data_IF_294175556564
#
_entry.id   IF_294175556564
#
_cell.length_a   1.000
_cell.length_b   1.000
_cell.length_c   1.000
_cell.angle_alpha   90.00
_cell.angle_beta   90.00
_cell.angle_gamma   90.00
#
_symmetry.space_group_name_H-M   'P 1'
#
loop_
_entity.id
_entity.type
_entity.pdbx_description
1 polymer ?
#
# COMPACT_ATOMS: atom_id res chain seq x y z
N UNK A 1 17.73 -10.37 -9.04
CA UNK A 1 18.52 -8.87 -8.21
C UNK A 1 17.70 -9.45 -6.47
N UNK A 2 16.80 -10.17 -6.39
CA UNK A 2 15.91 -10.20 -5.22
C UNK A 2 17.31 -11.04 -4.46
N UNK A 3 17.76 -12.00 -4.82
CA UNK A 3 18.73 -13.00 -4.19
C UNK A 3 19.21 -12.22 -2.55
N UNK A 4 19.44 -11.06 -2.74
CA UNK A 4 20.73 -10.15 -1.83
C UNK A 4 19.72 -9.35 -0.73
N UNK A 5 18.65 -9.58 -1.14
CA UNK A 5 17.75 -9.01 -0.08
C UNK A 5 17.93 -9.45 1.44
N UNK A 6 18.48 -8.71 2.53
CA UNK A 6 18.54 -9.68 3.72
C UNK A 6 17.16 -9.22 4.23
N UNK A 7 16.70 -10.21 5.39
CA UNK A 7 15.34 -10.05 6.32
C UNK A 7 15.46 -8.50 7.09
N UNK A 8 16.17 -8.20 7.60
CA UNK A 8 16.10 -6.78 8.54
C UNK A 8 15.56 -5.65 7.11
N UNK A 9 16.58 -5.34 6.46
CA UNK A 9 16.19 -4.48 5.33
C UNK A 9 14.67 -4.74 4.42
N UNK A 10 14.07 -6.25 4.35
CA UNK A 10 13.14 -6.40 4.02
C UNK A 10 12.10 -5.29 4.83
N UNK A 11 12.00 -6.19 6.16
CA UNK A 11 11.19 -5.58 7.17
C UNK A 11 10.92 -4.21 7.25
N UNK A 12 12.58 -3.41 7.29
CA UNK A 12 12.34 -2.09 7.28
C UNK A 12 11.71 -1.30 5.45
N UNK A 13 11.97 -2.08 5.18
CA UNK A 13 10.68 -1.84 3.95
C UNK A 13 9.64 -1.69 4.14
N UNK A 14 9.09 -3.09 4.65
CA UNK A 14 7.89 -2.87 5.05
C UNK A 14 7.34 -2.21 6.10
N UNK A 15 7.96 -1.19 6.86
CA UNK A 15 7.38 -0.47 8.10
C UNK A 15 7.81 0.59 7.14
N UNK A 16 8.43 0.94 6.07
CA UNK A 16 8.39 2.11 5.61
C UNK A 16 6.91 2.68 4.69
N UNK A 17 6.82 1.52 3.94
CA UNK A 17 5.16 1.24 3.04
C UNK A 17 4.21 1.24 4.18
N UNK A 18 4.21 0.54 5.45
CA UNK A 18 2.72 1.05 6.47
C UNK A 18 2.99 2.45 6.96
N UNK A 19 4.37 3.18 7.01
CA UNK A 19 4.19 4.77 8.00
C UNK A 19 3.63 5.56 6.75
N UNK A 20 4.02 5.49 5.27
CA UNK A 20 3.58 6.38 4.41
C UNK A 20 2.15 6.03 4.20
N UNK A 21 1.36 4.50 4.23
CA UNK A 21 -0.07 4.15 4.47
C UNK A 21 -0.80 5.18 5.31
N UNK A 22 -0.09 4.79 6.42
CA UNK A 22 -0.51 5.47 7.29
C UNK A 22 -0.85 7.38 7.30
N UNK A 23 0.28 7.98 6.75
CA UNK A 23 0.33 9.53 6.70
C UNK A 23 -0.81 9.86 5.25
N UNK A 24 -0.65 8.98 4.15
CA UNK A 24 -1.59 8.78 3.18
C UNK A 24 -3.10 8.80 3.49
N UNK A 25 -3.57 7.92 4.56
CA UNK A 25 -4.85 8.25 5.67
C UNK A 25 -5.05 9.32 6.08
N UNK A 26 -4.31 9.37 7.16
CA UNK A 26 -3.85 11.09 7.74
C UNK A 26 -4.65 12.02 6.91
N UNK A 27 -3.57 12.14 5.77
CA UNK A 27 -3.89 13.24 4.68
C UNK A 27 -5.70 13.19 3.74
N UNK A 28 -6.22 11.84 4.34
CA UNK A 28 -7.43 12.29 3.76
C UNK A 28 -8.29 12.66 5.01
N UNK A 29 -8.60 11.88 5.88
CA UNK A 29 -9.14 12.43 6.99
C UNK A 29 -9.14 13.71 7.41
N UNK A 30 -8.04 14.23 7.14
CA UNK A 30 -7.81 16.11 7.67
C UNK A 30 -8.82 16.53 6.32
N UNK A 31 -8.93 16.06 5.20
CA UNK A 31 -9.26 16.95 3.97
C UNK A 31 -10.81 16.04 3.66
N UNK A 32 -11.26 15.66 4.52
CA UNK A 32 -13.01 14.78 4.79
C UNK A 32 -13.68 15.87 4.84
N UNK A 33 -13.25 16.63 5.92
CA UNK A 33 -14.17 18.36 6.57
C UNK A 33 -14.35 19.19 5.96
N UNK A 34 -13.63 19.49 4.45
CA UNK A 34 -12.82 20.41 3.88
C UNK A 34 -13.13 20.93 2.34
N UNK A 35 -13.91 19.66 2.16
CA UNK A 35 -14.09 19.23 0.41
C UNK A 35 -15.42 19.17 0.57
N UNK A 36 -15.22 19.37 -0.70
CA UNK A 36 -16.65 18.89 -1.54
C UNK A 36 -16.69 17.25 -1.53
N UNK A 37 -17.78 16.48 -2.06
CA UNK A 37 -17.60 15.08 -1.88
C UNK A 37 -17.07 14.92 -3.32
N UNK A 38 -17.11 15.39 -4.27
CA UNK A 38 -16.99 15.01 -5.71
C UNK A 38 -14.88 15.54 -5.55
N UNK A 39 -14.89 16.58 -4.82
CA UNK A 39 -13.22 16.25 -4.62
C UNK A 39 -12.37 15.51 -3.70
N UNK A 40 -13.20 14.91 -2.37
CA UNK A 40 -12.50 13.86 -2.23
C UNK A 40 -12.60 12.55 -2.33
N UNK A 41 -13.47 12.21 -3.60
CA UNK A 41 -13.78 11.14 -4.18
C UNK A 41 -12.89 11.22 -5.09
N UNK A 42 -12.34 12.20 -5.63
CA UNK A 42 -11.77 12.52 -6.49
C UNK A 42 -10.24 12.07 -5.55
N UNK A 43 -9.76 12.29 -4.65
CA UNK A 43 -8.64 12.54 -3.67
C UNK A 43 -8.35 10.96 -3.19
N UNK A 44 -9.66 10.55 -2.71
CA UNK A 44 -9.49 8.98 -2.78
C UNK A 44 -8.95 7.80 -3.67
N UNK A 45 -9.51 7.98 -4.73
CA UNK A 45 -8.92 7.39 -5.99
C UNK A 45 -7.53 7.73 -5.83
N UNK A 46 -6.97 8.75 -6.26
CA UNK A 46 -5.62 9.02 -6.45
C UNK A 46 -5.03 8.57 -5.19
N UNK A 47 -5.13 8.72 -3.99
CA UNK A 47 -3.98 8.18 -2.94
C UNK A 47 -4.52 6.24 -2.74
N UNK A 48 -5.68 6.15 -2.72
CA UNK A 48 -5.92 4.36 -2.88
C UNK A 48 -4.76 4.12 -4.09
N UNK A 49 -4.69 4.37 -5.33
CA UNK A 49 -3.88 4.17 -6.51
C UNK A 49 -2.44 3.83 -5.95
N UNK A 50 -2.41 5.22 -5.34
CA UNK A 50 -0.82 5.15 -5.21
C UNK A 50 -0.34 4.25 -3.91
N UNK A 51 -1.11 4.13 -2.47
CA UNK A 51 -1.42 2.95 -1.80
C UNK A 51 -1.23 1.46 -2.59
N UNK A 52 -1.61 1.58 -3.83
CA UNK A 52 -2.37 0.09 -4.65
C UNK A 52 -0.04 -0.42 -4.75
N UNK A 53 0.11 0.74 -5.82
CA UNK A 53 1.41 0.94 -6.61
C UNK A 53 2.42 0.12 -5.84
N UNK A 54 2.56 0.94 -4.31
CA UNK A 54 3.50 0.84 -3.29
C UNK A 54 3.26 -0.72 -2.56
N UNK A 55 2.29 -0.68 -2.71
CA UNK A 55 1.85 -2.48 -2.16
C UNK A 55 1.92 -3.19 -3.29
N UNK A 56 1.83 -3.33 -4.20
CA UNK A 56 2.28 -4.11 -5.11
C UNK A 56 3.74 -4.45 -5.37
N UNK A 57 4.99 -3.17 -5.39
CA UNK A 57 5.88 -3.66 -5.81
C UNK A 57 6.41 -4.10 -4.27
N UNK A 58 6.29 -4.03 -2.90
CA UNK A 58 6.73 -4.53 -1.98
C UNK A 58 6.54 -6.16 -2.12
N UNK A 59 4.89 -6.57 -2.26
CA UNK A 59 4.49 -8.12 -2.11
C UNK A 59 5.59 -8.57 -3.48
N UNK A 60 6.06 -7.77 -4.73
CA UNK A 60 6.45 -8.70 -6.27
C UNK A 60 8.64 -8.40 -5.40
N UNK A 61 8.76 -7.30 -4.19
CA UNK A 61 10.42 -7.44 -3.87
C UNK A 61 10.41 -8.24 -2.72
N UNK A 62 9.71 -8.25 -1.97
CA UNK A 62 9.36 -9.00 -0.32
C UNK A 62 8.72 -10.26 0.14
N UNK A 63 7.46 -10.05 -0.98
CA UNK A 63 6.61 -11.79 -0.92
C UNK A 63 7.49 -12.46 -1.49
N UNK A 64 8.34 -12.13 -2.90
CA UNK A 64 9.04 -13.63 -3.52
C UNK A 64 9.82 -14.13 -2.71
N UNK A 65 10.47 -13.24 -1.62
CA UNK A 65 11.86 -14.30 -1.26
C UNK A 65 11.27 -14.48 0.62
N UNK A 66 10.17 -13.27 1.13
CA UNK A 66 9.69 -13.55 2.67
C UNK A 66 8.42 -13.44 2.96
N UNK A 67 7.77 -14.38 2.55
CA UNK A 67 6.10 -14.51 2.26
C UNK A 67 5.27 -14.45 3.76
N UNK A 68 6.36 -15.03 4.80
CA UNK A 68 5.59 -14.82 6.20
C UNK A 68 5.64 -13.19 6.71
N UNK A 69 6.58 -12.11 6.26
CA UNK A 69 6.67 -10.37 6.34
C UNK A 69 5.40 -10.06 5.49
N UNK A 70 5.24 -10.64 4.31
CA UNK A 70 4.27 -10.12 3.81
C UNK A 70 2.68 -10.38 4.48
N UNK A 71 2.58 -11.76 4.83
CA UNK A 71 1.40 -12.33 5.15
C UNK A 71 1.04 -11.99 6.64
N UNK A 72 1.91 -11.05 7.70
CA UNK A 72 1.72 -10.29 8.98
C UNK A 72 1.12 -8.77 8.02
N UNK A 73 1.07 -8.24 6.77
CA UNK A 73 0.88 -6.96 6.49
C UNK A 73 -0.90 -6.71 6.30
N UNK A 74 -1.12 -7.93 6.47
CA UNK A 74 -2.79 -8.12 5.84
C UNK A 74 -3.95 -8.07 7.76
N UNK A 75 -2.80 -7.74 8.20
CA UNK A 75 -3.37 -7.81 10.03
C UNK A 75 -4.19 -6.75 9.85
N UNK A 76 -4.62 -5.64 9.84
CA UNK A 76 -4.69 -4.45 10.41
C UNK A 76 -5.98 -3.83 9.32
N UNK A 77 -6.62 -4.18 8.24
CA UNK A 77 -7.85 -3.83 7.33
C UNK A 77 -8.47 -5.53 7.09
N UNK A 78 -9.45 -5.85 7.39
CA UNK A 78 -10.00 -6.82 6.69
C UNK A 78 -11.06 -6.46 5.43
N UNK A 79 -11.39 -5.67 5.93
CA UNK A 79 -12.23 -4.34 5.18
C UNK A 79 -12.45 -3.45 3.70
N UNK A 80 -10.95 -3.31 3.49
CA UNK A 80 -11.30 -2.40 1.82
C UNK A 80 -10.97 -3.85 0.89
N UNK A 81 -11.70 -4.26 -0.09
CA UNK A 81 -11.66 -4.71 -1.10
C UNK A 81 -10.64 -3.69 -1.53
N UNK A 82 -9.12 -3.92 -1.84
CA UNK A 82 -8.65 -3.27 -3.05
C UNK A 82 -8.93 -4.32 -4.45
N UNK A 83 -9.81 -3.54 -5.26
CA UNK A 83 -10.26 -4.16 -6.54
C UNK A 83 -8.40 -3.43 -6.81
N UNK A 84 -7.55 -4.51 -7.43
CA UNK A 84 -6.38 -4.59 -8.02
C UNK A 84 -6.85 -3.99 -9.56
N UNK A 85 -6.25 -3.04 -9.97
CA UNK A 85 -6.24 -3.17 -11.64
C UNK A 85 -5.72 -4.12 -12.40
N UNK A 86 -6.36 -5.01 -13.16
CA UNK A 86 -5.30 -6.43 -14.08
C UNK A 86 -4.49 -5.62 -15.10
N UNK A 87 -3.10 -5.76 -14.84
CA UNK A 87 -1.84 -5.44 -15.64
C UNK A 87 -1.87 -6.50 -16.65
N UNK A 88 -2.60 -5.63 -17.71
CA UNK A 88 -2.67 -6.14 -19.09
C UNK A 88 -1.32 -6.54 -19.57
N UNK A 89 -1.15 -7.75 -19.79
CA UNK A 89 0.10 -8.08 -20.52
C UNK A 89 0.26 -7.90 -21.55
N UNK A 90 0.88 -7.22 -22.72
CA UNK A 90 0.84 -6.79 -24.07
C UNK A 90 2.18 -7.94 -24.06
#
# INVERSE_FOLDING_TARGET
MVDNLRRDDAEAIVQLILDVSKSLNEFLLDRRESRSKEEFDVLKKIIGRLMGFQYFEVVEVVGNKYKDIVENLHGSAPSLNFDFPEISKS
#
